data_IF_198442250100
#
_entry.id   IF_198442250100
#
_cell.length_a   1.000
_cell.length_b   1.000
_cell.length_c   1.000
_cell.angle_alpha   90.00
_cell.angle_beta   90.00
_cell.angle_gamma   90.00
#
_symmetry.space_group_name_H-M   'P 1'
#
loop_
_entity.id
_entity.type
_entity.pdbx_description
1 polymer ?
#
# COMPACT_ATOMS: atom_id res chain seq x y z
N UNK A 1 50.04 -11.74 -19.80
CA UNK A 1 48.98 -10.68 -19.81
C UNK A 1 47.77 -11.59 -20.42
N UNK A 2 46.82 -11.72 -18.77
CA UNK A 2 45.47 -12.10 -19.02
C UNK A 2 44.73 -11.07 -19.22
N UNK A 3 44.17 -10.75 -20.58
CA UNK A 3 43.02 -10.20 -20.55
C UNK A 3 42.28 -9.82 -20.53
N UNK A 4 41.75 -9.44 -19.23
CA UNK A 4 40.44 -9.31 -18.74
C UNK A 4 39.16 -9.17 -19.52
N UNK A 5 38.30 -10.42 -19.79
CA UNK A 5 37.28 -10.22 -20.83
C UNK A 5 36.40 -9.26 -19.87
N UNK A 6 35.68 -8.41 -21.14
CA UNK A 6 34.89 -7.40 -20.66
C UNK A 6 33.72 -7.90 -19.74
N UNK A 7 33.17 -7.14 -18.83
CA UNK A 7 32.47 -7.67 -17.87
C UNK A 7 30.76 -6.57 -18.94
N UNK A 8 30.16 -8.17 -18.78
CA UNK A 8 28.88 -8.09 -19.69
C UNK A 8 28.44 -7.03 -19.26
N UNK A 9 27.81 -5.58 -20.32
CA UNK A 9 27.40 -4.86 -20.29
C UNK A 9 25.94 -4.69 -19.44
N UNK A 10 25.15 -6.09 -19.23
CA UNK A 10 24.20 -6.74 -18.23
C UNK A 10 24.37 -6.50 -16.93
N UNK A 11 25.49 -6.50 -16.25
CA UNK A 11 25.92 -6.61 -15.13
C UNK A 11 25.98 -4.92 -14.48
N UNK A 12 26.22 -4.11 -15.06
CA UNK A 12 26.24 -2.09 -14.71
C UNK A 12 24.63 -2.76 -14.80
N UNK A 13 24.08 -2.71 -15.04
CA UNK A 13 22.81 -2.21 -14.78
C UNK A 13 22.48 -2.58 -13.44
N UNK A 14 22.37 -4.10 -13.38
CA UNK A 14 22.24 -4.50 -12.19
C UNK A 14 22.87 -3.86 -10.82
N UNK A 15 24.55 -3.73 -10.69
CA UNK A 15 25.45 -3.49 -10.14
C UNK A 15 24.64 -1.84 -9.14
N UNK A 16 23.83 -1.12 -10.53
CA UNK A 16 23.70 0.54 -10.54
C UNK A 16 22.10 0.33 -9.64
N UNK A 17 21.44 -0.62 -9.69
CA UNK A 17 19.80 -0.74 -9.12
C UNK A 17 20.24 -1.05 -7.41
N UNK A 18 21.28 -2.13 -7.48
CA UNK A 18 21.69 -2.58 -6.37
C UNK A 18 22.56 -1.37 -5.13
N UNK A 19 22.93 -0.26 -5.78
CA UNK A 19 23.52 0.44 -5.28
C UNK A 19 23.05 1.64 -4.94
N UNK A 20 21.73 1.93 -6.13
CA UNK A 20 20.53 2.56 -5.38
C UNK A 20 19.56 2.11 -4.15
N UNK A 21 19.30 0.70 -4.55
CA UNK A 21 18.19 -0.18 -3.50
C UNK A 21 18.82 -0.44 -2.22
N UNK A 22 20.30 -0.47 -1.66
CA UNK A 22 20.93 -0.83 -0.65
C UNK A 22 20.85 0.33 0.24
N UNK A 23 21.23 1.97 0.07
CA UNK A 23 20.89 2.75 0.51
C UNK A 23 19.64 3.51 0.98
N UNK A 24 18.60 2.84 0.11
CA UNK A 24 16.74 3.47 0.34
C UNK A 24 16.59 2.16 1.86
N UNK A 25 16.73 1.30 1.27
CA UNK A 25 16.53 -0.38 1.82
C UNK A 25 17.24 -0.07 3.77
N UNK A 26 18.40 0.32 3.49
CA UNK A 26 19.28 0.57 4.94
C UNK A 26 18.55 1.52 5.68
N UNK A 27 18.21 2.83 4.71
CA UNK A 27 17.58 3.79 5.59
C UNK A 27 15.87 3.74 5.74
N UNK A 28 15.32 2.93 5.19
CA UNK A 28 14.23 2.78 5.82
C UNK A 28 14.35 1.94 6.90
N UNK A 29 15.19 0.50 7.39
CA UNK A 29 15.25 0.09 8.06
C UNK A 29 15.52 0.54 9.52
N UNK A 30 16.63 1.78 9.28
CA UNK A 30 17.07 2.60 10.54
C UNK A 30 16.07 3.66 10.97
N UNK A 31 14.89 4.12 9.72
CA UNK A 31 14.33 4.89 10.19
C UNK A 31 13.09 4.45 9.68
N UNK A 32 12.25 3.57 10.37
CA UNK A 32 11.13 2.96 10.16
C UNK A 32 10.02 3.88 10.33
N UNK A 33 10.03 5.50 11.03
CA UNK A 33 9.27 6.45 10.68
C UNK A 33 9.57 6.82 9.29
N UNK A 34 10.45 6.59 8.28
CA UNK A 34 10.22 7.37 7.30
C UNK A 34 9.42 6.39 6.51
N UNK A 35 8.69 5.02 6.82
CA UNK A 35 8.04 4.02 6.23
C UNK A 35 6.80 4.33 6.77
N UNK A 36 6.49 4.97 7.89
CA UNK A 36 5.23 5.16 8.33
C UNK A 36 4.89 6.53 8.30
N UNK A 37 5.54 7.62 7.93
CA UNK A 37 5.50 8.86 7.57
C UNK A 37 6.03 9.86 6.63
N UNK A 38 6.40 8.74 5.40
CA UNK A 38 7.13 9.23 4.06
C UNK A 38 7.40 10.35 4.45
N UNK A 39 7.91 11.02 5.43
CA UNK A 39 9.09 12.47 5.44
C UNK A 39 10.67 11.80 5.76
N UNK A 40 11.18 12.50 4.52
CA UNK A 40 12.48 12.48 5.02
C UNK A 40 13.06 12.99 5.99
N UNK A 41 14.62 12.48 5.94
CA UNK A 41 15.77 13.07 7.34
C UNK A 41 15.75 14.28 6.88
N UNK A 42 15.73 15.52 8.20
CA UNK A 42 16.42 16.75 7.80
C UNK A 42 17.32 16.69 9.15
N UNK A 43 17.74 15.50 9.30
CA UNK A 43 19.65 15.27 10.50
C UNK A 43 20.17 14.66 9.50
N UNK A 44 20.21 15.25 8.42
CA UNK A 44 21.64 14.49 7.63
C UNK A 44 21.47 12.70 6.81
N UNK A 45 20.67 12.29 7.35
CA UNK A 45 20.64 10.78 6.97
C UNK A 45 19.83 10.91 5.05
N UNK A 46 20.54 10.17 4.43
CA UNK A 46 19.97 9.99 3.18
C UNK A 46 19.08 8.97 2.74
N UNK A 47 17.91 9.11 2.25
CA UNK A 47 17.28 10.12 1.60
C UNK A 47 16.97 11.56 2.15
N UNK A 48 17.09 12.45 2.18
CA UNK A 48 16.86 13.58 3.05
C UNK A 48 15.74 14.47 1.72
N UNK A 49 15.24 14.35 0.81
CA UNK A 49 14.40 14.91 0.08
C UNK A 49 14.01 13.48 -1.08
N UNK A 50 12.89 14.45 -2.12
CA UNK A 50 12.17 13.50 -3.20
C UNK A 50 13.57 13.43 -4.41
N UNK A 51 14.29 14.46 -4.76
CA UNK A 51 14.81 14.88 -5.79
C UNK A 51 16.12 13.72 -5.16
N UNK A 52 16.67 13.46 -4.12
CA UNK A 52 17.58 12.35 -3.82
C UNK A 52 17.16 11.26 -4.51
N UNK A 53 15.69 10.64 -4.06
CA UNK A 53 15.53 9.00 -4.43
C UNK A 53 15.21 9.36 -6.32
N UNK A 54 14.55 10.42 -6.57
CA UNK A 54 14.22 10.59 -7.90
C UNK A 54 15.08 11.70 -8.40
N UNK A 55 16.24 11.41 -9.16
CA UNK A 55 16.94 12.76 -9.75
C UNK A 55 16.03 13.12 -11.11
N UNK A 56 14.91 12.47 -11.67
CA UNK A 56 14.21 12.69 -12.66
C UNK A 56 12.62 13.85 -12.21
N UNK A 57 12.57 14.59 -13.46
CA UNK A 57 10.77 14.57 -13.09
C UNK A 57 10.45 13.00 -12.94
N UNK A 58 9.40 13.24 -11.77
CA UNK A 58 8.51 11.95 -11.72
C UNK A 58 7.94 11.12 -12.40
N UNK A 59 7.57 11.19 -13.60
CA UNK A 59 7.07 10.80 -14.63
C UNK A 59 8.19 9.82 -15.67
N UNK A 60 9.55 11.38 -15.55
CA UNK A 60 10.38 10.25 -16.26
C UNK A 60 11.26 8.71 -15.39
N UNK A 61 11.26 9.21 -14.03
CA UNK A 61 11.66 8.37 -12.99
C UNK A 61 10.71 7.41 -13.16
N UNK A 62 9.14 7.33 -13.08
CA UNK A 62 8.33 6.14 -13.64
C UNK A 62 8.84 5.22 -14.60
N UNK A 63 8.70 6.01 -15.51
CA UNK A 63 8.97 5.35 -17.27
C UNK A 63 10.65 4.60 -17.07
N UNK A 64 11.77 5.28 -16.48
CA UNK A 64 13.05 4.48 -15.93
C UNK A 64 12.86 3.51 -15.11
N UNK A 65 12.01 3.29 -14.01
CA UNK A 65 11.57 2.66 -13.50
C UNK A 65 11.12 1.12 -13.74
N UNK A 66 9.90 1.45 -14.51
CA UNK A 66 8.77 0.74 -15.44
C UNK A 66 9.58 -0.26 -16.65
N UNK A 67 10.98 0.50 -17.24
CA UNK A 67 11.67 -0.14 -18.50
C UNK A 67 12.31 -1.15 -17.68
N UNK A 68 13.19 -0.83 -16.57
CA UNK A 68 14.26 -1.25 -15.72
C UNK A 68 13.20 -3.14 -15.51
N UNK A 69 12.03 -2.71 -14.89
CA UNK A 69 11.52 -3.95 -14.39
C UNK A 69 10.75 -4.69 -15.41
N UNK A 70 10.55 -4.49 -16.70
CA UNK A 70 10.15 -5.12 -18.25
C UNK A 70 11.33 -5.66 -18.75
N UNK A 71 12.71 -4.93 -18.49
CA UNK A 71 13.72 -5.57 -19.29
C UNK A 71 14.40 -6.52 -18.94
N UNK A 72 14.61 -6.79 -16.89
CA UNK A 72 14.45 -7.76 -16.10
C UNK A 72 13.96 -9.02 -16.57
N UNK A 73 12.85 -8.86 -16.59
CA UNK A 73 11.73 -10.06 -17.36
C UNK A 73 12.17 -10.45 -18.22
N UNK A 74 12.22 -9.84 -19.33
CA UNK A 74 13.36 -10.59 -20.44
C UNK A 74 14.16 -11.19 -20.29
N UNK A 75 15.38 -10.55 -19.54
CA UNK A 75 17.01 -11.63 -19.47
C UNK A 75 16.84 -12.93 -19.07
N UNK A 76 15.65 -13.16 -18.13
CA UNK A 76 15.25 -14.11 -17.30
C UNK A 76 16.30 -14.67 -16.07
N UNK A 77 16.82 -13.42 -15.96
CA UNK A 77 18.01 -13.69 -14.75
C UNK A 77 17.39 -13.20 -13.54
N UNK A 78 17.43 -13.59 -12.60
CA UNK A 78 16.67 -13.77 -11.30
C UNK A 78 17.46 -12.79 -10.76
N UNK A 79 18.55 -12.68 -10.25
CA UNK A 79 19.05 -11.71 -9.83
C UNK A 79 18.69 -9.98 -10.48
N UNK A 80 18.71 -9.62 -11.25
CA UNK A 80 18.46 -8.91 -12.43
C UNK A 80 16.81 -8.44 -12.02
N UNK A 81 15.98 -9.24 -11.71
CA UNK A 81 14.67 -9.30 -11.44
C UNK A 81 14.42 -9.05 -9.80
N UNK A 82 15.28 -9.68 -9.31
CA UNK A 82 15.09 -9.63 -7.42
C UNK A 82 15.31 -7.85 -7.58
N UNK A 83 16.64 -7.42 -8.23
CA UNK A 83 17.29 -5.81 -7.99
C UNK A 83 16.13 -4.62 -8.48
N UNK A 84 15.59 -5.15 -9.72
CA UNK A 84 14.82 -4.02 -10.22
C UNK A 84 13.46 -3.81 -9.70
N UNK A 85 12.37 -5.16 -9.00
CA UNK A 85 11.50 -5.03 -8.26
C UNK A 85 11.32 -4.27 -7.25
N UNK A 86 12.41 -5.20 -6.36
CA UNK A 86 12.77 -4.34 -4.78
C UNK A 86 12.80 -2.76 -4.78
N UNK A 87 14.30 -2.36 -5.78
CA UNK A 87 14.22 -1.05 -6.15
C UNK A 87 12.72 -0.22 -6.51
N UNK A 88 12.02 -0.84 -7.25
CA UNK A 88 11.12 0.01 -7.59
C UNK A 88 10.11 -0.10 -6.52
N UNK A 89 10.02 -1.09 -5.90
CA UNK A 89 9.13 -1.03 -4.05
C UNK A 89 9.71 -0.14 -3.35
N UNK A 90 10.94 0.29 -3.22
CA UNK A 90 11.39 1.01 -2.31
C UNK A 90 11.27 2.57 -2.71
N UNK A 91 11.27 2.54 -3.86
CA UNK A 91 11.21 3.67 -4.35
C UNK A 91 9.74 4.40 -4.47
N UNK A 92 8.70 3.55 -4.98
CA UNK A 92 7.52 3.58 -5.38
C UNK A 92 7.01 3.98 -3.58
N UNK A 93 7.10 3.36 -2.09
CA UNK A 93 7.03 3.03 -0.95
C UNK A 93 7.08 4.97 -0.60
N UNK A 94 8.65 4.67 -0.86
CA UNK A 94 8.88 6.16 -0.64
C UNK A 94 8.51 7.63 -1.23
N UNK A 95 8.57 7.57 -2.57
CA UNK A 95 8.30 8.51 -3.40
C UNK A 95 6.80 8.59 -3.87
N UNK A 96 5.94 8.20 -3.25
CA UNK A 96 4.43 7.18 -3.28
C UNK A 96 3.76 8.64 -4.01
N UNK A 97 3.17 9.46 -2.92
CA UNK A 97 2.78 11.38 -3.42
C UNK A 97 3.55 11.67 -4.74
N UNK A 98 4.31 11.71 -5.08
CA UNK A 98 5.11 11.91 -6.43
C UNK A 98 4.88 11.29 -7.42
N UNK A 99 4.93 9.65 -7.07
CA UNK A 99 4.93 8.57 -8.56
C UNK A 99 3.57 8.53 -8.74
N UNK A 100 2.29 8.40 -7.92
CA UNK A 100 1.43 7.40 -7.87
C UNK A 100 0.37 8.65 -9.15
N UNK A 101 0.31 9.85 -9.25
CA UNK A 101 -0.29 10.94 -10.59
C UNK A 101 0.26 10.38 -11.96
N UNK A 102 1.87 10.31 -11.71
CA UNK A 102 1.91 9.62 -12.97
C UNK A 102 1.56 8.06 -13.29
N UNK A 103 1.59 7.30 -12.40
CA UNK A 103 1.32 5.49 -12.17
C UNK A 103 -0.20 5.91 -12.58
N UNK A 104 -1.04 7.05 -12.37
CA UNK A 104 -2.41 6.49 -12.85
C UNK A 104 -2.40 7.01 -14.55
N UNK A 105 -1.71 7.82 -14.94
CA UNK A 105 -1.73 8.00 -16.43
C UNK A 105 -2.35 6.66 -17.33
N UNK A 106 -2.96 6.79 -18.67
CA UNK A 106 -3.17 5.98 -18.49
C UNK A 106 -1.84 4.70 -19.44
N UNK A 107 -1.16 5.08 -20.01
CA UNK A 107 -0.04 4.28 -20.69
C UNK A 107 1.04 3.92 -19.52
N UNK A 108 1.52 4.38 -18.53
CA UNK A 108 2.21 3.96 -17.43
C UNK A 108 1.53 2.52 -16.52
N UNK A 109 0.30 3.37 -16.35
CA UNK A 109 -0.69 2.39 -15.44
C UNK A 109 -0.69 0.97 -16.34
N UNK A 110 -0.76 0.84 -17.50
CA UNK A 110 -1.21 -0.56 -18.69
C UNK A 110 0.23 -0.73 -18.52
N UNK A 111 1.17 -0.20 -18.75
CA UNK A 111 2.80 -1.10 -18.66
C UNK A 111 3.11 -1.66 -17.39
N UNK A 112 2.77 -0.97 -16.14
CA UNK A 112 2.94 -1.08 -15.02
C UNK A 112 2.28 -2.70 -14.83
N UNK A 113 0.53 -3.13 -14.94
CA UNK A 113 -0.07 -3.89 -15.03
C UNK A 113 0.59 -5.12 -15.75
N UNK A 114 0.87 -4.89 -17.33
CA UNK A 114 1.03 -5.94 -17.96
C UNK A 114 2.71 -6.72 -17.28
N UNK A 115 3.36 -5.71 -16.95
CA UNK A 115 4.53 -6.30 -16.42
C UNK A 115 4.30 -7.11 -15.07
N UNK A 116 3.35 -6.58 -14.18
CA UNK A 116 3.25 -7.45 -13.06
C UNK A 116 2.42 -8.33 -13.19
N UNK A 117 1.35 -8.55 -14.42
CA UNK A 117 0.53 -9.47 -14.74
C UNK A 117 1.46 -11.05 -15.20
N UNK A 118 2.66 -10.70 -16.19
CA UNK A 118 3.43 -11.47 -16.71
C UNK A 118 4.24 -12.04 -15.70
N UNK A 119 4.75 -11.37 -14.81
CA UNK A 119 5.60 -11.88 -13.69
C UNK A 119 4.99 -13.24 -13.18
N UNK A 120 3.76 -12.68 -12.88
CA UNK A 120 3.00 -13.60 -11.87
C UNK A 120 2.40 -15.24 -12.56
N UNK A 121 2.08 -14.59 -13.94
CA UNK A 121 1.88 -16.37 -14.74
C UNK A 121 2.95 -16.48 -14.82
N UNK A 122 4.70 -15.69 -15.33
CA UNK A 122 5.86 -17.31 -15.53
C UNK A 122 6.36 -17.39 -13.85
N UNK A 123 6.06 -16.54 -13.39
CA UNK A 123 6.79 -17.54 -11.88
C UNK A 123 5.63 -18.58 -11.38
N UNK A 124 4.08 -18.55 -11.91
CA UNK A 124 3.51 -19.61 -11.45
C UNK A 124 3.23 -20.97 -11.92
N UNK A 125 3.59 -20.68 -13.82
CA UNK A 125 4.14 -21.31 -14.78
C UNK A 125 5.80 -22.22 -14.13
N UNK A 126 6.36 -21.51 -14.07
CA UNK A 126 7.67 -21.96 -13.34
C UNK A 126 7.14 -22.73 -12.24
N UNK A 127 6.43 -22.93 -10.91
CA UNK A 127 6.38 -23.50 -10.04
C UNK A 127 5.68 -24.65 -10.48
N UNK A 128 4.90 -24.77 -11.34
CA UNK A 128 3.93 -25.83 -11.76
C UNK A 128 4.69 -26.79 -12.74
N UNK A 129 5.67 -26.35 -13.31
CA UNK A 129 6.73 -27.01 -14.02
C UNK A 129 7.57 -27.79 -12.94
N UNK A 130 7.31 -27.65 -11.69
CA UNK A 130 8.56 -28.01 -10.92
C UNK A 130 9.96 -27.53 -11.38
N UNK A 131 10.06 -25.87 -11.94
CA UNK A 131 11.33 -25.26 -12.40
C UNK A 131 12.12 -24.86 -10.90
N UNK A 132 13.21 -25.89 -10.21
CA UNK A 132 13.82 -25.50 -9.10
C UNK A 132 15.11 -24.52 -9.20
N UNK A 133 14.65 -23.07 -10.10
CA UNK A 133 15.09 -21.93 -10.25
C UNK A 133 15.72 -21.52 -9.26
N UNK A 134 16.11 -20.14 -8.90
CA UNK A 134 15.86 -19.05 -7.98
C UNK A 134 14.46 -18.63 -7.65
N UNK A 135 13.89 -19.18 -6.99
CA UNK A 135 12.45 -19.02 -6.40
C UNK A 135 11.66 -18.02 -7.50
N UNK A 136 11.05 -18.78 -7.58
CA UNK A 136 9.41 -18.35 -8.23
C UNK A 136 8.64 -17.82 -7.14
N UNK A 137 8.77 -18.11 -5.86
CA UNK A 137 7.81 -17.88 -4.85
C UNK A 137 8.69 -15.84 -4.68
N UNK A 138 9.46 -15.53 -4.52
CA UNK A 138 10.23 -14.31 -4.35
C UNK A 138 9.84 -13.43 -5.56
N UNK A 139 9.90 -13.96 -6.87
CA UNK A 139 9.19 -13.30 -8.02
C UNK A 139 7.40 -12.82 -7.99
N UNK A 140 6.35 -14.07 -7.30
CA UNK A 140 5.48 -13.63 -6.48
C UNK A 140 5.61 -12.24 -5.74
N UNK A 141 6.33 -12.88 -4.71
CA UNK A 141 6.07 -11.11 -3.48
C UNK A 141 6.60 -10.14 -3.77
N UNK A 142 7.56 -9.91 -4.64
CA UNK A 142 8.06 -9.01 -5.11
C UNK A 142 6.95 -8.02 -6.34
N UNK A 143 6.14 -8.91 -7.16
CA UNK A 143 4.74 -8.47 -7.58
C UNK A 143 3.88 -8.06 -6.40
N UNK A 144 3.67 -8.91 -5.95
CA UNK A 144 2.38 -8.44 -4.84
C UNK A 144 2.93 -7.38 -4.09
N UNK A 145 3.98 -7.32 -3.91
CA UNK A 145 4.93 -6.49 -2.99
C UNK A 145 4.08 -5.26 -3.37
N UNK A 146 4.65 -4.49 -4.54
CA UNK A 146 4.53 -3.19 -5.79
C UNK A 146 2.57 -3.15 -5.53
N UNK A 147 2.09 -4.09 -5.85
CA UNK A 147 0.94 -4.31 -6.00
C UNK A 147 0.11 -3.14 -4.64
N UNK A 148 0.61 -4.04 -3.44
CA UNK A 148 0.00 -4.16 -2.32
C UNK A 148 0.67 -2.50 -1.64
N UNK A 149 1.94 -1.83 -2.19
CA UNK A 149 2.03 -0.29 -1.79
C UNK A 149 1.06 0.89 -2.64
N UNK A 150 0.45 0.53 -3.90
CA UNK A 150 -0.70 0.80 -5.07
C UNK A 150 -1.57 0.81 -3.76
N UNK A 151 -2.03 -0.01 -3.77
CA UNK A 151 -3.82 -0.06 -3.26
C UNK A 151 -3.78 -0.25 -1.39
N UNK A 152 -2.74 -0.28 -1.08
CA UNK A 152 -2.89 -0.30 1.00
C UNK A 152 -1.58 0.09 0.98
N UNK A 153 -0.32 0.85 0.33
CA UNK A 153 0.68 1.49 0.66
C UNK A 153 0.12 2.75 1.47
N UNK A 154 1.33 3.40 2.29
CA UNK A 154 1.18 4.69 3.41
C UNK A 154 0.65 5.84 2.56
N UNK A 155 0.08 6.07 3.02
CA UNK A 155 -1.38 7.85 2.22
C UNK A 155 -1.95 7.08 0.94
N UNK A 156 -2.34 5.88 0.80
CA UNK A 156 -3.35 4.88 0.03
C UNK A 156 -4.64 5.33 0.30
N UNK A 157 -5.50 5.93 -0.97
CA UNK A 157 -6.84 6.01 -1.20
C UNK A 157 -7.38 5.34 -1.57
N UNK A 158 -8.87 5.19 -0.74
CA UNK A 158 -9.81 3.93 -1.24
C UNK A 158 -9.97 4.10 -2.59
N UNK A 159 -9.82 4.91 -3.89
CA UNK A 159 -9.77 4.85 -5.19
C UNK A 159 -8.59 4.76 -5.73
N UNK A 160 -7.32 4.31 -5.06
CA UNK A 160 -6.14 3.93 -5.77
C UNK A 160 -6.42 2.51 -6.29
N UNK A 161 -6.48 1.97 -5.79
CA UNK A 161 -6.61 0.37 -6.09
C UNK A 161 -7.73 0.25 -7.43
N UNK A 162 -8.96 1.27 -7.45
CA UNK A 162 -9.78 1.49 -8.71
C UNK A 162 -9.56 1.95 -9.95
N UNK A 163 -8.62 2.96 -9.58
CA UNK A 163 -7.88 3.64 -10.61
C UNK A 163 -7.00 3.13 -11.24
N UNK A 164 -6.19 2.04 -10.28
CA UNK A 164 -5.00 1.74 -10.88
C UNK A 164 -5.29 0.07 -11.99
N UNK A 165 -6.43 -0.08 -11.17
CA UNK A 165 -6.93 -1.55 -11.83
C UNK A 165 -8.14 -1.53 -13.44
N UNK A 166 -8.49 0.20 -13.52
CA UNK A 166 -9.68 0.32 -14.71
C UNK A 166 -8.81 0.06 -15.77
N UNK A 167 -10.26 -0.86 -16.25
CA UNK A 167 -9.92 -2.17 -17.45
C UNK A 167 -8.85 -3.00 -17.89
N UNK A 168 -8.05 -2.74 -16.74
CA UNK A 168 -7.52 -4.23 -16.83
C UNK A 168 -7.44 -5.18 -15.20
N UNK A 169 -8.95 -5.12 -14.72
CA UNK A 169 -9.58 -5.87 -13.63
C UNK A 169 -9.58 -7.46 -13.79
N UNK A 170 -9.92 -7.87 -14.92
CA UNK A 170 -9.88 -9.26 -15.43
C UNK A 170 -8.46 -9.53 -15.97
N UNK A 171 -7.71 -8.43 -16.09
CA UNK A 171 -6.03 -9.69 -16.66
C UNK A 171 -5.44 -9.82 -15.00
N UNK A 172 -5.42 -8.92 -13.94
CA UNK A 172 -4.70 -8.86 -12.78
C UNK A 172 -5.58 -9.93 -12.11
N UNK A 173 -6.71 -9.91 -12.06
CA UNK A 173 -7.75 -11.51 -11.28
C UNK A 173 -7.08 -12.51 -11.72
N UNK A 174 -7.16 -12.64 -13.07
CA UNK A 174 -6.30 -14.30 -14.02
C UNK A 174 -4.97 -14.64 -13.24
N UNK A 175 -3.92 -13.27 -13.06
CA UNK A 175 -2.63 -13.32 -12.91
C UNK A 175 -2.22 -13.70 -11.48
N UNK A 176 -2.92 -12.81 -10.50
CA UNK A 176 -3.38 -13.57 -8.95
C UNK A 176 -3.56 -14.66 -8.95
N UNK A 177 -4.78 -15.05 -9.20
CA UNK A 177 -5.54 -16.21 -9.11
C UNK A 177 -4.11 -17.37 -9.47
N UNK A 178 -3.67 -17.41 -10.52
CA UNK A 178 -2.43 -18.40 -11.07
C UNK A 178 -1.18 -18.18 -10.14
N UNK A 179 -0.90 -17.12 -9.34
CA UNK A 179 -0.22 -16.64 -8.18
C UNK A 179 -0.59 -17.53 -6.92
N UNK A 180 -1.96 -17.61 -6.98
CA UNK A 180 -2.19 -18.00 -5.57
C UNK A 180 -2.43 -19.31 -5.53
N UNK A 181 -2.86 -20.19 -6.54
CA UNK A 181 -3.04 -21.37 -6.41
C UNK A 181 -1.75 -22.00 -6.45
N UNK A 182 -0.66 -21.30 -6.80
CA UNK A 182 1.15 -21.83 -6.76
C UNK A 182 1.42 -21.69 -5.39
N UNK A 183 0.93 -20.74 -4.34
CA UNK A 183 1.06 -20.95 -3.01
C UNK A 183 1.21 -22.14 -2.19
N UNK A 184 1.88 -22.77 -1.79
CA UNK A 184 1.80 -23.40 -0.58
C UNK A 184 1.10 -22.39 0.80
N UNK A 185 0.15 -22.91 1.92
CA UNK A 185 -0.73 -22.16 2.65
C UNK A 185 0.27 -22.48 3.95
N UNK A 186 0.79 -23.51 4.31
CA UNK A 186 1.68 -23.70 5.51
C UNK A 186 2.80 -23.09 5.27
N UNK A 187 3.67 -22.76 3.83
CA UNK A 187 4.49 -22.29 4.04
C UNK A 187 4.57 -20.35 3.93
N UNK A 188 3.50 -20.07 3.57
CA UNK A 188 3.49 -19.18 3.07
C UNK A 188 1.58 -18.34 2.71
N UNK A 189 1.48 -18.31 4.49
CA UNK A 189 0.00 -17.99 4.50
C UNK A 189 -0.22 -16.58 4.66
N UNK A 190 0.56 -15.61 4.67
CA UNK A 190 0.45 -13.54 4.58
C UNK A 190 0.56 -13.49 3.03
N UNK A 191 1.53 -14.27 2.11
CA UNK A 191 1.48 -13.76 0.93
C UNK A 191 -0.36 -13.99 0.25
N UNK A 192 -0.65 -15.12 0.59
CA UNK A 192 -1.59 -15.99 0.34
C UNK A 192 -3.15 -15.23 0.58
N UNK A 193 -2.73 -14.52 1.71
CA UNK A 193 -4.10 -13.68 2.07
C UNK A 193 -3.71 -12.44 1.86
N UNK A 194 -2.50 -12.40 1.00
CA UNK A 194 -2.31 -10.58 0.55
C UNK A 194 -3.24 -10.69 -1.26
N UNK A 195 -2.57 -11.42 -1.70
CA UNK A 195 -3.08 -12.05 -3.08
C UNK A 195 -4.40 -12.30 -3.01
N UNK A 196 -5.25 -12.80 -1.86
CA UNK A 196 -6.67 -12.80 -2.30
C UNK A 196 -7.66 -11.66 -1.55
N UNK A 197 -6.71 -10.53 -1.00
CA UNK A 197 -7.23 -9.31 -0.22
C UNK A 197 -7.56 -8.19 -2.11
N UNK A 198 -5.66 -8.65 -2.11
CA UNK A 198 -6.19 -7.55 -3.71
C UNK A 198 -7.07 -8.12 -4.54
N UNK A 199 -7.49 -9.81 -4.71
CA UNK A 199 -8.11 -10.36 -5.92
C UNK A 199 -9.45 -9.68 -5.73
N UNK A 200 -9.92 -9.99 -4.04
CA UNK A 200 -11.37 -9.31 -3.73
C UNK A 200 -11.62 -7.48 -3.94
N UNK A 201 -10.73 -6.89 -3.20
CA UNK A 201 -10.47 -5.65 -3.91
C UNK A 201 -11.06 -5.22 -5.60
N UNK A 202 -10.71 -6.05 -6.61
CA UNK A 202 -10.53 -6.17 -7.96
C UNK A 202 -12.13 -6.31 -8.50
N UNK A 203 -12.82 -7.80 -7.37
CA UNK A 203 -13.91 -8.59 -7.43
C UNK A 203 -15.09 -7.48 -7.83
N UNK A 204 -14.91 -6.68 -6.31
CA UNK A 204 -16.18 -5.28 -6.17
C UNK A 204 -16.05 -4.37 -7.42
N UNK A 205 -14.65 -4.32 -7.97
CA UNK A 205 -15.01 -3.46 -9.44
C UNK A 205 -16.09 -4.09 -10.30
N UNK A 206 -15.58 -5.54 -10.40
CA UNK A 206 -16.31 -6.30 -11.69
C UNK A 206 -17.75 -6.94 -11.19
N UNK A 207 -18.02 -6.53 -10.46
CA UNK A 207 -19.94 -7.07 -9.78
C UNK A 207 -19.32 -8.34 -9.67
N UNK A 208 -18.30 -8.71 -8.83
CA UNK A 208 -17.86 -10.36 -8.70
C UNK A 208 -17.76 -11.41 -10.15
N UNK A 209 -17.04 -10.49 -11.13
CA UNK A 209 -16.55 -11.46 -12.31
C UNK A 209 -15.26 -11.43 -12.51
N UNK A 210 -15.11 -12.82 -12.92
CA UNK A 210 -13.98 -13.28 -12.45
C UNK A 210 -13.02 -14.01 -11.57
N UNK A 211 -13.86 -13.71 -10.66
CA UNK A 211 -12.96 -14.17 -8.91
C UNK A 211 -13.34 -15.67 -8.75
N UNK A 212 -12.64 -16.90 -8.89
CA UNK A 212 -12.99 -18.49 -8.67
C UNK A 212 -13.69 -18.31 -7.15
N UNK A 213 -14.61 -19.57 -7.29
CA UNK A 213 -15.26 -19.99 -6.22
C UNK A 213 -14.26 -20.17 -4.95
N UNK A 214 -12.77 -21.23 -5.23
CA UNK A 214 -12.26 -21.09 -4.14
C UNK A 214 -11.85 -20.24 -3.29
N UNK A 215 -11.22 -19.09 -4.22
CA UNK A 215 -11.18 -17.85 -3.38
C UNK A 215 -11.97 -17.03 -2.89
N UNK A 216 -12.92 -16.96 -3.55
CA UNK A 216 -14.22 -16.34 -2.70
C UNK A 216 -14.92 -16.73 -1.39
N UNK A 217 -14.70 -18.43 -1.27
CA UNK A 217 -14.86 -19.19 -0.03
C UNK A 217 -13.95 -18.73 0.75
N UNK A 218 -12.81 -18.40 0.57
CA UNK A 218 -11.45 -18.37 1.51
C UNK A 218 -11.46 -17.25 2.20
N UNK A 219 -11.79 -16.23 1.46
CA UNK A 219 -12.34 -14.87 1.78
C UNK A 219 -13.52 -14.35 2.65
N UNK A 220 -14.48 -15.27 2.28
CA UNK A 220 -15.88 -15.61 3.11
C UNK A 220 -15.53 -16.03 4.55
N UNK A 221 -14.42 -17.02 4.39
CA UNK A 221 -14.32 -17.83 5.61
C UNK A 221 -13.59 -16.72 6.55
N UNK A 222 -12.12 -16.01 5.86
CA UNK A 222 -11.21 -15.15 6.50
C UNK A 222 -12.21 -13.91 7.13
N UNK A 223 -12.94 -13.60 6.31
CA UNK A 223 -13.68 -12.53 6.59
C UNK A 223 -14.65 -12.55 7.83
N UNK A 224 -15.55 -13.87 7.74
CA UNK A 224 -16.32 -14.51 9.06
C UNK A 224 -15.66 -14.00 10.28
N UNK A 225 -14.23 -14.32 10.05
CA UNK A 225 -13.61 -14.32 11.14
C UNK A 225 -13.29 -12.99 11.93
N UNK A 226 -13.59 -11.80 11.19
CA UNK A 226 -13.45 -10.38 11.64
C UNK A 226 -14.19 -10.00 11.92
N UNK A 227 -13.86 -9.48 13.43
CA UNK A 227 -15.32 -9.02 13.88
C UNK A 227 -15.34 -7.55 13.94
N UNK A 228 -16.12 -7.02 14.32
CA UNK A 228 -16.35 -5.34 14.72
C UNK A 228 -14.87 -4.83 15.33
N UNK A 229 -14.49 -5.46 16.45
CA UNK A 229 -12.86 -5.19 16.98
C UNK A 229 -11.94 -4.91 15.69
N UNK A 230 -11.82 -6.07 15.01
CA UNK A 230 -10.76 -6.05 14.12
C UNK A 230 -10.80 -5.22 12.84
N UNK A 231 -12.07 -5.02 12.41
CA UNK A 231 -12.42 -3.85 11.56
C UNK A 231 -12.17 -2.51 12.00
N UNK A 232 -12.33 -2.15 13.19
CA UNK A 232 -12.03 -1.05 14.04
C UNK A 232 -10.76 -1.00 14.05
N UNK A 233 -10.28 -1.46 14.54
CA UNK A 233 -8.39 -1.64 14.95
C UNK A 233 -7.75 -1.25 13.43
N UNK A 234 -7.98 -2.34 12.35
CA UNK A 234 -7.00 -1.68 11.36
C UNK A 234 -7.88 -0.45 10.87
N UNK A 235 -9.03 0.30 10.99
CA UNK A 235 -9.19 1.29 10.64
C UNK A 235 -8.89 2.43 11.23
N UNK A 236 -8.58 2.33 12.63
CA UNK A 236 -7.47 2.82 13.74
C UNK A 236 -6.47 3.53 13.06
N UNK A 237 -5.67 2.43 12.78
CA UNK A 237 -4.30 1.83 12.56
C UNK A 237 -4.17 2.96 11.06
N UNK A 238 -4.91 2.96 10.09
CA UNK A 238 -4.88 3.03 8.76
C UNK A 238 -5.13 5.26 9.40
N UNK A 239 -5.87 5.20 9.96
CA UNK A 239 -5.71 6.30 10.57
C UNK A 239 -4.30 7.48 11.14
N UNK A 240 -4.40 6.42 12.16
CA UNK A 240 -3.13 6.54 13.01
C UNK A 240 -1.40 6.85 11.79
N UNK A 241 -1.74 5.74 10.58
CA UNK A 241 -0.61 6.02 10.00
C UNK A 241 -1.13 6.64 8.70
N UNK A 242 -2.29 7.79 8.86
CA UNK A 242 -2.28 8.79 7.80
C UNK A 242 -1.33 9.70 7.61
N UNK A 243 -1.11 10.26 6.02
CA UNK A 243 0.27 10.88 5.98
C UNK A 243 -0.20 12.14 5.64
N UNK A 244 -1.77 12.44 5.58
CA UNK A 244 -2.19 13.67 4.95
C UNK A 244 -3.12 14.22 6.06
N UNK A 245 -3.65 15.16 5.28
CA UNK A 245 -4.66 16.25 6.32
C UNK A 245 -6.13 15.70 6.53
N UNK A 246 -6.68 15.28 7.62
CA UNK A 246 -7.96 14.77 8.31
C UNK A 246 -8.69 15.87 7.38
N UNK A 247 -9.17 16.75 7.28
CA UNK A 247 -10.02 17.74 6.67
C UNK A 247 -10.29 17.08 5.35
N UNK A 248 -11.27 16.71 4.83
CA UNK A 248 -11.53 15.95 3.32
C UNK A 248 -11.11 16.91 2.19
N UNK A 249 -11.44 18.21 2.69
CA UNK A 249 -11.66 18.55 1.78
C UNK A 249 -10.02 19.66 1.58
N UNK A 250 -9.12 19.28 2.28
CA UNK A 250 -7.50 19.48 2.39
C UNK A 250 -6.77 18.13 1.85
N UNK A 251 -6.31 18.23 1.11
CA UNK A 251 -5.55 17.06 0.46
C UNK A 251 -3.92 17.36 0.78
N UNK A 252 -3.19 18.34 1.57
CA UNK A 252 -1.66 18.57 2.16
C UNK A 252 -1.39 17.25 3.01
N UNK A 253 -0.55 16.42 1.79
CA UNK A 253 0.76 16.40 2.51
C UNK A 253 1.44 16.28 3.83
N UNK A 254 1.81 15.27 4.37
CA UNK A 254 2.73 15.85 5.22
C UNK A 254 4.01 16.55 4.77
N UNK A 255 4.40 16.13 3.87
CA UNK A 255 5.33 16.99 3.28
C UNK A 255 5.41 18.40 2.50
N UNK A 256 4.46 18.73 2.49
CA UNK A 256 3.49 20.07 1.71
C UNK A 256 3.66 20.86 3.09
N UNK A 257 3.31 20.53 4.32
CA UNK A 257 3.13 21.29 5.66
C UNK A 257 4.72 22.02 5.80
N UNK A 258 4.65 22.74 6.64
CA UNK A 258 5.75 23.83 6.75
C UNK A 258 6.33 23.25 8.15
N UNK A 259 7.55 22.63 8.39
CA UNK A 259 7.84 21.92 9.35
C UNK A 259 7.45 20.43 9.30
N UNK A 260 6.70 19.55 8.50
CA UNK A 260 6.63 18.31 7.78
C UNK A 260 6.33 17.98 8.80
N UNK A 261 4.99 18.51 9.33
CA UNK A 261 4.73 18.04 10.32
C UNK A 261 3.02 17.98 10.68
N UNK A 262 2.30 17.34 10.25
CA UNK A 262 0.81 17.71 10.87
C UNK A 262 0.47 17.27 12.34
N UNK A 263 -0.38 18.11 12.67
CA UNK A 263 -1.01 18.80 14.32
C UNK A 263 -1.87 17.58 14.50
N UNK A 264 -1.70 16.89 15.46
CA UNK A 264 -2.50 15.82 16.11
C UNK A 264 -3.83 16.44 16.95
N UNK A 265 -5.08 16.07 16.99
CA UNK A 265 -5.98 16.98 17.61
C UNK A 265 -5.81 16.03 19.29
N UNK A 266 -5.54 17.95 19.95
CA UNK A 266 -5.50 17.28 21.35
C UNK A 266 -5.97 16.56 22.29
N UNK A 267 -7.19 16.22 21.93
CA UNK A 267 -8.15 15.62 22.34
C UNK A 267 -7.77 14.21 22.05
N UNK A 268 -8.43 13.22 20.81
CA UNK A 268 -8.00 12.31 20.48
C UNK A 268 -6.20 11.43 20.51
N UNK A 269 -6.10 12.40 20.02
CA UNK A 269 -4.38 12.47 19.33
C UNK A 269 -4.01 11.82 18.45
N UNK A 270 -5.16 11.25 17.54
CA UNK A 270 -5.24 10.31 16.52
C UNK A 270 -5.18 10.89 14.75
N UNK A 271 -6.28 11.25 14.68
CA UNK A 271 -6.19 12.67 13.61
C UNK A 271 -5.88 13.28 13.36
N UNK A 272 -5.13 14.05 12.07
CA UNK A 272 -3.81 14.82 11.99
C UNK A 272 -4.41 16.13 11.45
N UNK A 273 -3.80 17.49 10.67
CA UNK A 273 -4.68 18.56 10.10
C UNK A 273 -3.01 19.39 10.00
N UNK A 274 -3.44 20.04 8.79
CA UNK A 274 -2.06 21.28 8.61
C UNK A 274 -2.39 22.10 9.02
N UNK A 275 -3.35 22.80 9.60
CA UNK A 275 -3.86 23.97 10.41
C UNK A 275 -4.97 23.48 11.34
N UNK A 276 -5.11 24.66 12.09
CA UNK A 276 -6.28 25.08 13.23
C UNK A 276 -7.52 24.95 12.24
N UNK A 277 -7.48 25.62 11.30
CA UNK A 277 -8.49 26.07 10.29
C UNK A 277 -9.11 24.85 9.84
N UNK A 278 -8.32 24.24 9.74
CA UNK A 278 -8.83 22.41 9.01
C UNK A 278 -9.18 21.97 9.66
N UNK A 279 -8.71 21.68 11.34
CA UNK A 279 -9.48 21.43 12.43
C UNK A 279 -10.09 21.68 12.69
N UNK A 280 -11.08 22.76 12.28
CA UNK A 280 -12.19 23.72 13.07
C UNK A 280 -13.16 23.17 11.82
N UNK A 281 -12.98 23.24 10.45
CA UNK A 281 -13.45 22.36 9.06
C UNK A 281 -14.06 21.33 9.81
N UNK A 282 -13.35 20.22 9.79
CA UNK A 282 -13.32 18.90 10.01
C UNK A 282 -14.46 18.85 11.38
N UNK A 283 -14.52 20.00 12.17
CA UNK A 283 -14.86 19.72 13.73
C UNK A 283 -16.31 19.74 13.35
N UNK A 284 -17.08 20.42 12.57
CA UNK A 284 -18.41 21.16 12.53
C UNK A 284 -18.69 20.51 11.02
N UNK A 285 -17.67 19.77 10.40
CA UNK A 285 -18.44 19.38 8.87
C UNK A 285 -19.69 18.91 8.76
N UNK A 286 -20.53 19.23 7.62
CA UNK A 286 -21.85 18.57 7.78
C UNK A 286 -21.84 16.93 7.55
N UNK A 287 -21.07 16.51 7.14
CA UNK A 287 -20.90 14.91 6.95
C UNK A 287 -19.93 14.12 7.65
N UNK A 288 -20.11 13.81 8.43
CA UNK A 288 -19.80 12.78 9.63
C UNK A 288 -18.68 14.21 10.10
N UNK A 289 -18.88 14.71 11.59
CA UNK A 289 -18.34 15.70 11.53
C UNK A 289 -17.36 15.07 13.23
N UNK A 290 -15.90 15.28 13.15
CA UNK A 290 -14.57 14.83 14.14
C UNK A 290 -15.26 14.84 15.56
N UNK A 291 -16.41 16.25 15.89
CA UNK A 291 -17.13 16.25 16.94
C UNK A 291 -17.61 14.95 17.86
N UNK A 292 -18.11 14.24 16.49
CA UNK A 292 -19.18 13.08 16.96
C UNK A 292 -18.49 11.78 17.33
N UNK A 293 -17.11 11.46 16.78
CA UNK A 293 -16.42 10.48 16.55
C UNK A 293 -15.15 11.00 17.48
N UNK A 294 -14.88 12.07 17.72
CA UNK A 294 -13.87 12.58 18.56
C UNK A 294 -13.83 11.90 20.10
N UNK A 295 -14.64 11.74 21.10
CA UNK A 295 -15.21 11.31 22.04
C UNK A 295 -14.65 10.02 22.68
N UNK A 296 -15.40 9.07 21.63
CA UNK A 296 -15.66 7.70 21.36
C UNK A 296 -13.71 7.05 20.99
N UNK A 297 -13.34 7.65 19.91
CA UNK A 297 -12.10 7.38 19.72
C UNK A 297 -10.96 7.17 20.86
N UNK A 298 -11.06 8.66 21.98
CA UNK A 298 -10.42 8.95 22.50
C UNK A 298 -10.83 8.05 24.06
N UNK A 299 -11.97 7.28 24.19
CA UNK A 299 -12.40 6.64 24.97
C UNK A 299 -11.87 5.00 24.80
N UNK A 300 -12.24 4.98 23.64
CA UNK A 300 -11.33 3.81 22.80
C UNK A 300 -9.88 3.53 23.15
N UNK A 301 -9.27 4.33 22.51
CA UNK A 301 -7.74 4.10 22.74
C UNK A 301 -6.94 4.32 24.46
N UNK A 302 -7.43 4.44 25.52
CA UNK A 302 -7.67 4.84 26.49
C UNK A 302 -7.64 3.43 27.32
N UNK A 303 -7.97 2.51 27.12
CA UNK A 303 -7.86 0.92 27.46
C UNK A 303 -7.73 0.13 26.42
N UNK A 304 -7.34 0.73 24.90
CA UNK A 304 -7.36 -0.36 23.65
C UNK A 304 -6.14 0.79 23.15
N UNK A 305 -5.08 0.44 23.09
CA UNK A 305 -3.79 1.93 22.89
C UNK A 305 -3.07 0.78 21.31
N UNK A 306 -3.25 1.54 20.24
CA UNK A 306 -2.57 0.99 19.36
C UNK A 306 -1.13 0.58 19.47
N UNK A 307 -0.34 0.70 20.05
CA UNK A 307 0.67 -0.34 20.38
C UNK A 307 0.29 -1.88 20.23
N UNK A 308 -1.12 -2.09 20.58
CA UNK A 308 -1.55 -3.83 20.87
C UNK A 308 -1.28 -4.15 19.77
N UNK A 309 -1.33 -5.35 19.13
CA UNK A 309 -1.05 -6.34 17.99
C UNK A 309 -3.43 -6.53 17.80
N UNK A 310 -3.42 -7.11 16.88
CA UNK A 310 -4.95 -6.72 16.55
C UNK A 310 -5.52 -8.02 17.68
N UNK A 311 -5.29 -8.78 18.35
CA UNK A 311 -5.71 -10.06 19.16
C UNK A 311 -5.56 -9.11 20.23
N UNK A 312 -4.61 -8.40 20.81
CA UNK A 312 -4.59 -7.81 22.35
C UNK A 312 -5.98 -6.69 22.19
N UNK A 313 -5.57 -6.20 21.27
CA UNK A 313 -6.80 -5.02 20.78
C UNK A 313 -8.37 -5.36 21.55
N UNK A 314 -8.09 -6.87 20.63
CA UNK A 314 -9.89 -6.82 20.47
C UNK A 314 -10.24 -7.69 21.89
N UNK A 315 -9.28 -8.14 22.36
CA UNK A 315 -9.26 -8.59 23.66
C UNK A 315 -9.49 -7.32 24.84
N UNK A 316 -8.77 -6.37 24.62
CA UNK A 316 -9.13 -5.10 25.66
C UNK A 316 -10.21 -4.22 25.35
N UNK A 317 -10.92 -4.56 24.07
CA UNK A 317 -11.85 -4.20 23.62
C UNK A 317 -13.20 -4.86 24.14
N UNK A 318 -13.35 -6.21 24.23
CA UNK A 318 -14.29 -7.48 24.82
C UNK A 318 -14.33 -7.28 26.35
N UNK A 319 -13.59 -7.04 27.20
CA UNK A 319 -13.15 -6.27 28.79
C UNK A 319 -13.76 -4.96 28.64
N UNK A 320 -14.00 -4.25 28.00
CA UNK A 320 -14.41 -2.66 28.17
C UNK A 320 -15.76 -2.54 28.69
N UNK A 321 -16.08 -1.70 28.96
CA UNK A 321 -17.61 -1.22 29.70
C UNK A 321 -18.60 -1.06 28.54
N UNK A 322 -17.93 -1.01 27.81
CA UNK A 322 -18.97 -0.69 26.46
C UNK A 322 -19.52 -2.32 25.98
N UNK A 323 -20.71 -1.95 25.39
CA UNK A 323 -21.75 -3.01 24.38
C UNK A 323 -20.66 -3.73 22.74
N UNK A 324 -20.86 -4.47 22.77
CA UNK A 324 -20.49 -4.83 21.10
C UNK A 324 -20.82 -3.73 20.48
N UNK A 325 -22.39 -3.43 20.20
CA UNK A 325 -23.02 -2.61 19.25
C UNK A 325 -22.47 -1.73 19.31
N UNK A 326 -21.97 -0.76 20.29
CA UNK A 326 -21.23 0.45 20.41
C UNK A 326 -20.13 0.30 19.03
N UNK A 327 -19.09 -1.06 19.08
CA UNK A 327 -18.06 -0.74 18.26
C UNK A 327 -18.45 -1.23 17.18
N UNK A 328 -19.27 -2.04 16.28
CA UNK A 328 -19.87 -2.37 15.47
C UNK A 328 -21.00 -0.72 14.62
N UNK A 329 -21.27 0.05 15.63
CA UNK A 329 -21.79 0.75 15.16
C UNK A 329 -20.58 2.00 15.07
N UNK A 330 -19.93 2.20 15.68
CA UNK A 330 -18.40 3.12 15.30
C UNK A 330 -17.95 2.64 14.80
N UNK A 331 -17.46 1.60 14.42
CA UNK A 331 -16.53 0.96 13.26
C UNK A 331 -17.15 1.34 11.69
N UNK A 332 -18.70 0.91 11.57
CA UNK A 332 -19.24 1.27 10.44
C UNK A 332 -19.38 2.76 10.01
N UNK A 333 -19.36 3.58 11.09
CA UNK A 333 -19.08 5.09 11.00
C UNK A 333 -17.70 5.50 10.92
N UNK A 334 -17.05 4.92 10.91
CA UNK A 334 -15.61 5.08 10.24
C UNK A 334 -15.10 4.62 9.12
N UNK A 335 -15.70 3.74 9.22
CA UNK A 335 -15.53 3.12 7.64
C UNK A 335 -16.38 3.92 6.67
N UNK A 336 -17.58 4.32 6.79
CA UNK A 336 -18.41 5.68 6.32
C UNK A 336 -17.41 6.61 5.67
N UNK A 337 -16.55 6.94 6.16
CA UNK A 337 -16.00 8.36 6.66
C UNK A 337 -14.61 8.37 5.94
N UNK A 338 -14.10 7.23 5.94
CA UNK A 338 -13.04 6.62 4.44
C UNK A 338 -13.48 6.41 2.98
N UNK A 339 -14.63 5.90 2.97
CA UNK A 339 -14.89 5.28 1.30
C UNK A 339 -15.30 6.90 0.75
N UNK A 340 -16.20 7.86 1.63
CA UNK A 340 -17.29 8.69 0.75
C UNK A 340 -15.74 9.87 0.23
N UNK A 341 -14.80 10.02 0.57
CA UNK A 341 -13.55 10.62 0.00
C UNK A 341 -13.27 10.98 -1.32
N UNK A 342 -13.62 9.28 -1.71
CA UNK A 342 -13.43 9.02 -3.61
C UNK A 342 -14.28 9.34 -4.45
N UNK A 343 -15.94 9.84 -3.71
CA UNK A 343 -16.66 8.94 -4.96
C UNK A 343 -17.33 10.79 -5.11
N UNK A 344 -16.74 11.55 -4.84
CA UNK A 344 -17.78 13.07 -4.53
C UNK A 344 -17.40 14.10 -6.24
N UNK A 345 -16.21 13.51 -7.26
CA UNK A 345 -15.98 14.03 -8.37
C UNK A 345 -17.12 14.42 -9.20
N UNK A 346 -18.37 14.21 -8.80
CA UNK A 346 -19.09 14.39 -10.05
C UNK A 346 -21.13 14.68 -9.53
N UNK A 347 -20.96 15.11 -8.48
CA UNK A 347 -22.59 15.58 -7.89
C UNK A 347 -22.51 16.30 -6.80
N UNK A 348 -22.82 17.54 -7.06
CA UNK A 348 -23.09 18.98 -6.26
C UNK A 348 -24.43 18.18 -5.29
N UNK A 349 -24.32 18.03 -4.41
CA UNK A 349 -25.11 18.10 -2.94
C UNK A 349 -25.00 17.46 -2.00
N UNK A 350 -25.01 18.43 -0.90
CA UNK A 350 -25.09 17.71 0.25
C UNK A 350 -25.31 18.68 1.33
#
# INVERSE_FOLDING_TARGET
MHSTSPVPADDIADTALRALAYPIGASLESASKLLQTQVFSRKGIWPRSTKDVLPLPPKESLGTLLVWVDRAEKSRRWTQISSAFYTFYLVLTVCRPELMPELFAHDARHLCIDVMARQLDAAASDMRNGVTSESPFERIASAVDILRVIGLGVGSRADDWVIFARGSELRLIRALEAAWNCIDDTTHHDLKQLIMALQYGLSILTAGDGLSRPVLTEYQAATARDNAYTVLYQNLRKIHFSVECSDRECKKHSRDVEGGRLQKCGSCRLVRYCSRECQKRHWSAKCLPHKLACPAIKDILAFAPLTLDSDAFEAACRTSPHPQDFFETFSFSLLATMVRSSTRRGRNGC
#
